data_IF_813679946783
#
_entry.id   IF_813679946783
#
_cell.length_a   1.000
_cell.length_b   1.000
_cell.length_c   1.000
_cell.angle_alpha   90.00
_cell.angle_beta   90.00
_cell.angle_gamma   90.00
#
_symmetry.space_group_name_H-M   'P 1'
#
loop_
_entity.id
_entity.type
_entity.pdbx_description
1 polymer ?
#
# COMPACT_ATOMS: atom_id res chain seq x y z
N UNK A 1 -13.41 4.35 -13.28
CA UNK A 1 -12.22 5.33 -12.96
C UNK A 1 -11.06 4.81 -12.43
N UNK A 2 -9.34 4.81 -13.24
CA UNK A 2 -8.68 4.72 -12.37
C UNK A 2 -8.62 5.17 -11.12
N UNK A 3 -8.44 4.21 -10.16
CA UNK A 3 -8.38 5.08 -8.56
C UNK A 3 -6.64 6.05 -8.77
N UNK A 4 -6.83 6.83 -8.89
CA UNK A 4 -5.57 8.19 -8.48
C UNK A 4 -4.99 7.77 -7.27
N UNK A 5 -3.46 6.80 -7.69
CA UNK A 5 -2.48 6.72 -6.63
C UNK A 5 -1.59 7.50 -5.88
N UNK A 6 -1.90 8.62 -5.08
CA UNK A 6 -0.72 9.67 -4.77
C UNK A 6 0.37 8.94 -4.33
N UNK A 7 1.52 9.49 -3.93
CA UNK A 7 2.70 8.85 -3.41
C UNK A 7 3.00 9.89 -2.28
N UNK A 8 4.54 10.09 -1.97
CA UNK A 8 4.59 10.78 -1.02
C UNK A 8 4.63 12.46 -0.73
N UNK A 9 4.96 13.10 -1.93
CA UNK A 9 4.81 14.34 -2.11
C UNK A 9 3.74 15.25 -2.31
N UNK A 10 2.86 14.05 -3.56
CA UNK A 10 1.05 14.52 -3.35
C UNK A 10 0.48 14.67 -1.58
N UNK A 11 1.17 13.88 -1.03
CA UNK A 11 0.59 13.69 0.40
C UNK A 11 0.99 14.87 1.26
N UNK A 12 2.26 15.18 0.87
CA UNK A 12 3.14 16.22 1.90
C UNK A 12 2.16 17.82 1.08
N UNK A 13 2.15 17.75 0.16
CA UNK A 13 1.35 18.87 -0.69
C UNK A 13 -0.11 18.94 -0.28
N UNK A 14 -0.66 18.12 -0.41
CA UNK A 14 -2.49 18.19 0.06
C UNK A 14 -2.14 18.61 1.59
N UNK A 15 -1.46 17.96 2.70
CA UNK A 15 -1.45 18.59 4.13
C UNK A 15 -0.94 19.32 4.22
N UNK A 16 0.03 20.02 3.23
CA UNK A 16 0.15 21.32 3.82
C UNK A 16 -0.69 22.38 2.99
N UNK A 17 -1.24 22.28 1.92
CA UNK A 17 -2.69 22.72 1.40
C UNK A 17 -3.69 22.90 2.60
N UNK A 18 -4.10 21.81 3.79
CA UNK A 18 -4.99 21.79 4.83
C UNK A 18 -4.24 22.91 5.57
N UNK A 19 -3.33 22.09 6.34
CA UNK A 19 -2.44 23.29 7.11
C UNK A 19 -2.80 24.95 7.24
N UNK A 20 -3.08 24.98 5.89
CA UNK A 20 -2.67 26.73 5.06
C UNK A 20 -4.15 27.09 5.39
N UNK A 21 -5.14 26.13 4.99
CA UNK A 21 -6.56 26.82 4.99
C UNK A 21 -7.32 26.74 6.27
N UNK A 22 -6.63 25.95 7.27
CA UNK A 22 -6.91 26.10 8.78
C UNK A 22 -5.70 26.96 9.48
N UNK A 23 -5.18 27.92 8.59
CA UNK A 23 -4.65 29.32 9.19
C UNK A 23 -2.80 28.72 9.81
N UNK A 24 -3.06 27.71 10.43
CA UNK A 24 -1.73 26.85 11.18
C UNK A 24 -2.14 25.32 11.77
N UNK A 25 -1.08 24.94 11.94
CA UNK A 25 -0.80 23.37 12.11
C UNK A 25 -1.30 23.20 13.32
N UNK A 26 -1.12 24.23 14.63
CA UNK A 26 -2.05 23.89 15.70
C UNK A 26 -3.96 24.16 15.57
N UNK A 27 -4.24 24.65 14.33
CA UNK A 27 -5.49 24.94 14.66
C UNK A 27 -5.93 23.56 13.78
N UNK A 28 -5.51 23.29 12.29
CA UNK A 28 -5.62 21.91 12.09
C UNK A 28 -5.72 20.89 12.75
N UNK A 29 -4.37 20.87 13.79
CA UNK A 29 -4.61 19.52 14.61
C UNK A 29 -5.83 19.69 15.57
N UNK A 30 -6.01 20.70 16.02
CA UNK A 30 -7.43 20.42 17.18
C UNK A 30 -8.49 20.55 16.38
N UNK A 31 -9.23 21.03 15.43
CA UNK A 31 -9.83 20.24 14.28
C UNK A 31 -10.30 19.05 14.20
N UNK A 32 -8.99 17.97 13.97
CA UNK A 32 -9.38 16.79 13.60
C UNK A 32 -8.81 15.92 14.85
N UNK A 33 -8.72 16.48 15.94
CA UNK A 33 -8.46 15.56 17.44
C UNK A 33 -7.14 14.85 17.00
N UNK A 34 -6.34 15.44 16.40
CA UNK A 34 -4.73 15.19 16.63
C UNK A 34 -3.30 16.02 17.24
N UNK A 35 -2.39 15.20 17.49
CA UNK A 35 -1.58 15.53 18.22
C UNK A 35 -0.61 16.26 17.12
N UNK A 36 -0.24 17.58 17.47
CA UNK A 36 0.66 18.49 16.73
C UNK A 36 1.67 17.88 16.15
N UNK A 37 2.81 16.84 17.41
CA UNK A 37 3.52 16.09 16.90
C UNK A 37 3.26 15.30 15.67
N UNK A 38 2.17 14.69 15.77
CA UNK A 38 1.58 13.50 14.85
C UNK A 38 1.42 13.97 13.53
N UNK A 39 0.71 15.39 13.18
CA UNK A 39 0.99 16.50 11.61
C UNK A 39 2.51 16.61 11.35
N UNK A 40 3.49 17.23 12.55
CA UNK A 40 4.87 17.83 12.33
C UNK A 40 5.68 16.06 11.29
N UNK A 41 5.27 15.11 12.55
CA UNK A 41 5.82 13.62 11.78
C UNK A 41 5.55 13.64 10.33
N UNK A 42 4.11 13.30 10.29
CA UNK A 42 3.37 13.27 9.00
C UNK A 42 3.97 14.36 7.42
N UNK A 43 4.56 15.43 8.20
CA UNK A 43 4.91 16.62 7.40
C UNK A 43 6.33 16.10 6.59
N UNK A 44 6.68 15.67 7.28
CA UNK A 44 8.20 15.18 7.34
C UNK A 44 8.79 13.43 6.98
N UNK A 45 7.43 13.24 6.93
CA UNK A 45 7.57 11.90 6.32
C UNK A 45 8.32 10.87 7.05
N UNK A 46 8.00 10.95 8.30
CA UNK A 46 8.84 10.34 9.38
C UNK A 46 7.83 9.40 9.69
N UNK A 47 6.77 9.75 9.83
CA UNK A 47 5.26 8.52 10.53
C UNK A 47 4.13 9.13 9.90
N UNK A 48 3.13 8.41 9.51
CA UNK A 48 1.99 8.76 9.09
C UNK A 48 0.67 8.02 9.76
N UNK A 49 0.33 9.06 10.46
CA UNK A 49 -1.11 8.10 11.82
C UNK A 49 -2.07 7.82 10.52
N UNK A 50 -3.08 7.12 11.32
CA UNK A 50 -4.24 7.08 10.05
C UNK A 50 -5.24 8.00 10.49
N UNK A 51 -4.96 8.84 11.64
CA UNK A 51 -5.46 9.91 11.79
C UNK A 51 -5.71 11.17 11.20
N UNK A 52 -4.37 11.70 10.98
CA UNK A 52 -3.65 12.07 10.00
C UNK A 52 -3.93 11.96 8.28
N UNK A 53 -4.03 10.69 7.93
CA UNK A 53 -4.72 10.22 6.65
C UNK A 53 -6.35 10.68 6.46
N UNK A 54 -7.21 10.03 7.62
CA UNK A 54 -8.43 10.35 7.70
C UNK A 54 -8.62 11.85 8.12
N UNK A 55 -8.11 13.30 8.12
CA UNK A 55 -7.87 13.97 8.18
C UNK A 55 -8.51 14.63 6.84
N UNK A 56 -7.21 13.97 6.10
CA UNK A 56 -7.13 14.43 4.63
C UNK A 56 -8.28 13.84 3.90
N UNK A 57 -8.89 12.82 4.20
CA UNK A 57 -10.10 12.10 3.77
C UNK A 57 -8.78 10.94 2.26
N UNK A 58 -8.69 10.76 3.33
CA UNK A 58 -7.16 9.54 2.54
C UNK A 58 -7.19 8.29 3.22
N UNK A 59 -6.74 6.93 2.37
CA UNK A 59 -6.40 5.75 3.08
C UNK A 59 -4.82 5.39 2.26
N UNK A 60 -4.25 5.07 3.60
CA UNK A 60 -2.90 4.41 3.01
C UNK A 60 -3.39 2.85 2.26
N UNK A 61 -2.23 2.90 1.44
CA UNK A 61 -2.40 1.37 0.73
C UNK A 61 -1.21 1.20 0.40
N UNK A 62 -0.89 -0.47 0.45
CA UNK A 62 0.03 -1.12 -0.56
C UNK A 62 -0.09 -0.97 -1.74
N UNK A 63 0.94 -1.00 -2.26
CA UNK A 63 1.29 -1.06 -3.81
C UNK A 63 2.49 -1.51 -4.24
N UNK A 64 2.42 -2.75 -5.40
CA UNK A 64 3.29 -3.42 -5.78
C UNK A 64 3.49 -3.06 -7.55
N UNK A 65 4.70 -2.47 -7.77
CA UNK A 65 5.24 -1.72 -8.91
C UNK A 65 5.24 -2.77 -9.47
N UNK A 66 4.55 -3.42 -11.03
CA UNK A 66 4.84 -4.59 -11.70
C UNK A 66 6.29 -3.90 -12.57
N UNK A 67 7.00 -5.02 -12.35
CA UNK A 67 8.49 -5.28 -13.36
C UNK A 67 8.45 -5.27 -14.72
N UNK A 68 7.43 -4.62 -15.78
CA UNK A 68 7.24 -5.38 -17.32
C UNK A 68 7.40 -4.06 -17.91
N UNK A 69 7.81 -2.54 -16.92
CA UNK A 69 8.06 -1.23 -17.63
C UNK A 69 7.17 -0.29 -17.62
N UNK A 70 5.39 -0.86 -17.26
CA UNK A 70 4.09 -0.28 -17.70
C UNK A 70 4.56 0.95 -16.51
N UNK A 71 5.05 0.76 -15.54
CA UNK A 71 4.80 1.84 -14.51
C UNK A 71 3.90 1.96 -13.85
N UNK A 72 2.86 0.63 -13.86
CA UNK A 72 1.76 0.07 -13.41
C UNK A 72 2.15 -0.57 -12.04
N UNK A 73 1.18 -0.13 -10.98
CA UNK A 73 1.13 -0.63 -9.80
C UNK A 73 0.43 -1.44 -9.13
N UNK A 74 0.51 -2.87 -9.21
CA UNK A 74 -0.78 -3.91 -8.63
C UNK A 74 -1.25 -3.61 -7.19
N UNK A 75 -2.38 -4.12 -6.86
CA UNK A 75 -3.51 -4.27 -5.24
C UNK A 75 -2.37 -6.05 -5.23
N UNK A 76 -2.62 -6.16 -3.60
CA UNK A 76 -2.72 -7.51 -3.00
C UNK A 76 -3.26 -8.56 -3.51
N UNK A 77 -4.82 -7.47 -4.01
CA UNK A 77 -6.06 -8.57 -4.56
C UNK A 77 -5.07 -8.79 -6.03
N UNK A 78 -4.74 -8.57 -6.85
CA UNK A 78 -4.21 -8.40 -8.08
C UNK A 78 -2.77 -10.08 -8.05
N UNK A 79 -2.06 -9.38 -7.28
CA UNK A 79 -0.76 -10.62 -6.59
C UNK A 79 -1.66 -11.58 -5.82
N UNK A 80 -2.27 -11.93 -5.36
CA UNK A 80 -2.96 -13.33 -5.53
C UNK A 80 -4.26 -14.38 -6.01
N UNK A 81 -4.89 -13.65 -7.50
CA UNK A 81 -5.38 -13.61 -8.11
C UNK A 81 -4.01 -14.51 -8.99
N UNK A 82 -3.21 -13.28 -9.40
CA UNK A 82 -1.91 -14.27 -10.47
C UNK A 82 -1.00 -14.94 -9.38
N UNK A 83 -1.34 -15.29 -8.50
CA UNK A 83 -0.16 -16.15 -7.34
C UNK A 83 -1.07 -17.46 -7.49
N UNK A 84 -2.81 -17.59 -7.51
CA UNK A 84 -3.26 -18.82 -7.78
C UNK A 84 -3.87 -19.07 -9.19
N UNK A 85 -3.54 -18.18 -9.87
CA UNK A 85 -3.01 -18.72 -11.30
C UNK A 85 -2.23 -19.19 -11.57
N UNK A 86 -0.74 -18.55 -11.52
CA UNK A 86 0.18 -19.35 -11.72
C UNK A 86 0.37 -20.79 -10.54
N UNK A 87 -0.38 -21.07 -9.54
CA UNK A 87 -0.10 -22.45 -8.86
C UNK A 87 -1.22 -23.35 -9.79
N UNK A 88 -2.24 -23.30 -10.42
CA UNK A 88 -3.13 -23.61 -11.41
C UNK A 88 -1.79 -23.91 -12.49
N UNK A 89 -1.36 -23.11 -13.14
CA UNK A 89 -0.46 -23.78 -14.17
C UNK A 89 0.73 -24.65 -13.85
N UNK A 90 0.99 -24.45 -12.67
CA UNK A 90 2.17 -25.53 -11.93
C UNK A 90 2.11 -27.00 -11.70
N UNK A 91 0.24 -27.10 -12.05
CA UNK A 91 -0.82 -28.30 -11.98
C UNK A 91 -0.28 -29.05 -10.27
N UNK A 92 0.66 -28.67 -9.40
CA UNK A 92 0.67 -28.61 -8.13
C UNK A 92 1.23 -27.69 -7.36
N UNK A 93 0.15 -27.23 -6.25
CA UNK A 93 1.23 -26.41 -5.35
C UNK A 93 2.78 -26.79 -5.08
N UNK A 94 3.15 -28.22 -4.79
CA UNK A 94 4.21 -28.66 -4.46
C UNK A 94 5.32 -28.08 -5.75
N UNK A 95 4.67 -28.28 -7.10
CA UNK A 95 5.58 -27.71 -8.22
C UNK A 95 5.41 -26.31 -8.19
N UNK A 96 4.64 -25.52 -7.89
CA UNK A 96 4.61 -24.36 -7.66
C UNK A 96 5.82 -23.36 -6.56
N UNK A 97 5.70 -24.05 -5.32
CA UNK A 97 6.52 -23.93 -4.26
C UNK A 97 8.00 -23.97 -4.45
N UNK A 98 8.30 -25.34 -5.36
CA UNK A 98 9.56 -24.94 -5.94
C UNK A 98 10.35 -24.44 -6.79
N UNK A 99 9.22 -23.70 -7.47
CA UNK A 99 9.35 -22.41 -8.49
C UNK A 99 9.77 -21.21 -7.63
N UNK A 100 8.92 -21.10 -6.70
CA UNK A 100 8.90 -19.52 -5.72
C UNK A 100 10.53 -19.98 -4.75
N UNK A 101 11.05 -21.42 -4.69
CA UNK A 101 11.98 -21.85 -3.44
C UNK A 101 11.98 -21.47 -2.04
N UNK A 102 10.37 -22.45 -2.05
CA UNK A 102 10.16 -21.67 -0.89
C UNK A 102 9.40 -23.52 -0.16
N UNK A 103 9.05 -23.88 1.09
CA UNK A 103 8.62 -24.69 1.57
C UNK A 103 7.02 -24.60 0.79
N UNK A 104 6.14 -25.55 0.56
CA UNK A 104 5.04 -25.85 0.27
C UNK A 104 3.83 -25.51 1.61
N UNK A 105 4.34 -25.47 2.77
CA UNK A 105 3.56 -25.17 3.58
C UNK A 105 3.72 -23.54 3.73
N UNK A 106 4.95 -22.74 3.50
CA UNK A 106 4.71 -21.24 3.36
C UNK A 106 3.85 -20.86 2.19
N UNK A 107 4.00 -21.64 1.41
CA UNK A 107 3.06 -20.94 0.06
C UNK A 107 1.43 -21.28 0.46
N UNK A 108 1.21 -22.70 0.89
CA UNK A 108 -0.18 -22.32 1.81
C UNK A 108 -0.26 -20.92 2.58
N UNK A 109 0.65 -21.11 3.23
CA UNK A 109 0.10 -19.83 4.35
C UNK A 109 -0.20 -18.47 3.83
N UNK A 110 0.77 -18.30 2.26
CA UNK A 110 0.64 -16.78 1.92
C UNK A 110 -0.31 -16.87 1.24
N UNK A 111 -1.18 -17.86 0.21
CA UNK A 111 -2.57 -18.13 -0.14
C UNK A 111 -3.58 -17.89 0.68
N UNK A 112 -3.58 -18.25 2.30
CA UNK A 112 -4.88 -17.85 3.67
C UNK A 112 -4.02 -16.81 3.71
N UNK A 113 -3.67 -15.82 2.84
CA UNK A 113 -3.36 -14.52 3.99
C UNK A 113 -2.71 -14.58 5.34
N UNK A 114 -2.19 -15.53 5.62
CA UNK A 114 -1.56 -16.01 6.95
C UNK A 114 0.05 -15.59 7.06
N UNK A 115 0.21 -15.18 6.16
CA UNK A 115 1.68 -14.91 5.55
C UNK A 115 1.93 -13.45 4.57
N UNK A 116 2.86 -12.71 4.48
CA UNK A 116 3.02 -11.54 3.43
C UNK A 116 3.49 -12.58 1.99
N UNK A 117 3.30 -11.61 0.80
CA UNK A 117 3.63 -12.38 -0.28
C UNK A 117 4.91 -12.02 -1.24
N UNK A 118 5.70 -11.61 -0.14
CA UNK A 118 7.09 -11.30 0.05
C UNK A 118 7.82 -11.99 -0.79
N UNK A 119 8.13 -13.61 -0.48
CA UNK A 119 8.94 -14.39 -1.08
C UNK A 119 8.22 -15.01 -3.06
N UNK A 120 7.13 -14.17 -2.93
CA UNK A 120 6.50 -15.02 -3.98
C UNK A 120 6.31 -13.66 -5.29
N UNK A 121 7.62 -12.31 -5.02
CA UNK A 121 6.68 -11.46 -5.60
C UNK A 121 7.90 -10.96 -6.82
N UNK A 122 8.97 -11.93 -6.55
CA UNK A 122 10.36 -11.58 -7.79
C UNK A 122 9.93 -12.22 -8.69
N UNK A 123 9.25 -14.02 -8.39
CA UNK A 123 9.06 -14.85 -9.69
C UNK A 123 7.31 -14.24 -10.46
N UNK A 124 6.61 -13.78 -9.85
CA UNK A 124 5.56 -12.84 -10.54
C UNK A 124 5.48 -11.87 -10.82
N UNK A 125 6.55 -11.43 -11.28
CA UNK A 125 7.12 -10.21 -12.01
C UNK A 125 6.83 -8.47 -11.24
N UNK A 126 6.44 -8.64 -9.69
CA UNK A 126 6.50 -7.65 -8.83
C UNK A 126 7.65 -6.94 -8.07
N UNK A 127 7.52 -5.43 -7.70
CA UNK A 127 8.53 -5.06 -7.41
C UNK A 127 8.27 -4.99 -5.78
N UNK A 128 9.12 -4.81 -4.90
CA UNK A 128 8.71 -4.53 -3.45
C UNK A 128 7.53 -3.43 -3.34
N UNK A 129 6.65 -3.84 -1.97
CA UNK A 129 5.96 -2.69 -2.07
C UNK A 129 6.04 -1.16 -1.95
N UNK A 130 5.49 -0.46 -2.39
CA UNK A 130 5.59 1.21 -1.89
C UNK A 130 4.40 1.64 -1.00
N UNK A 131 4.00 2.36 -0.28
CA UNK A 131 2.79 3.47 0.64
C UNK A 131 2.55 4.07 -0.69
N UNK A 132 1.24 3.83 -1.15
CA UNK A 132 0.28 5.14 -1.61
C UNK A 132 -0.90 5.45 -0.93
N UNK A 133 -1.24 6.76 -1.35
CA UNK A 133 -2.46 7.35 -0.67
C UNK A 133 -3.67 7.13 -2.09
N UNK A 134 -4.78 6.84 -1.36
CA UNK A 134 -6.07 6.88 -2.37
C UNK A 134 -7.24 7.79 -1.70
N UNK A 135 -8.11 8.35 -2.53
CA UNK A 135 -9.25 9.52 -1.77
C UNK A 135 -9.73 7.75 -1.19
N UNK A 136 -10.38 8.37 0.06
CA UNK A 136 -11.73 7.87 0.80
C UNK A 136 -13.04 7.98 0.20
N UNK A 137 -13.14 7.01 -0.97
CA UNK A 137 -14.14 7.24 -1.10
C UNK A 137 -15.79 7.32 -0.41
N UNK A 138 -16.15 8.58 -0.07
CA UNK A 138 -17.68 8.32 0.99
C UNK A 138 -18.38 7.19 0.46
N UNK A 139 -18.47 6.16 1.36
CA UNK A 139 -19.47 5.26 2.00
C UNK A 139 -20.57 5.70 2.20
#
# INVERSE_FOLDING_TARGET
>A
MAEALLDGYDFCGRLRNAIAAEKSLAAFARKHGLKEQSVRDAEAMQSISDGVCKALGLVKVLRYPVRDGSGRFASLREIQEKLNTFIRRCGTQEAAARRFGISKGHLSNIQNARRGVMPVLNVLGYGFPVQRFIVRNAA
#
